data_IF_386515120154
#
_entry.id   IF_386515120154
#
_cell.length_a   1.000
_cell.length_b   1.000
_cell.length_c   1.000
_cell.angle_alpha   90.00
_cell.angle_beta   90.00
_cell.angle_gamma   90.00
#
_symmetry.space_group_name_H-M   'P 1'
#
loop_
_entity.id
_entity.type
_entity.pdbx_description
1 polymer ?
#
# COMPACT_ATOMS: atom_id res chain seq x y z
N UNK A 1 16.46 38.20 -9.90
CA UNK A 1 16.25 37.21 -10.66
C UNK A 1 15.44 36.14 -10.16
N UNK A 2 14.19 36.31 -10.98
CA UNK A 2 12.88 35.39 -10.04
C UNK A 2 13.49 33.77 -9.70
N UNK A 3 12.48 33.92 -8.20
CA UNK A 3 12.07 32.60 -7.82
C UNK A 3 11.67 31.85 -8.36
N UNK A 4 12.29 30.71 -9.01
CA UNK A 4 11.57 29.77 -9.67
C UNK A 4 10.90 28.58 -8.41
N UNK A 5 10.20 29.28 -7.56
CA UNK A 5 8.93 28.23 -7.04
C UNK A 5 8.31 27.15 -8.30
N UNK A 6 8.95 25.72 -7.74
CA UNK A 6 8.66 24.71 -8.41
C UNK A 6 7.07 24.51 -8.80
N UNK A 7 6.77 25.05 -10.24
CA UNK A 7 5.82 25.00 -10.97
C UNK A 7 5.46 23.45 -11.12
N UNK A 8 4.93 23.10 -9.83
CA UNK A 8 4.04 21.62 -9.77
C UNK A 8 3.49 21.46 -11.26
N UNK A 9 3.96 20.43 -12.13
CA UNK A 9 3.40 20.03 -13.48
C UNK A 9 1.99 19.64 -13.30
N UNK A 10 0.86 20.13 -13.17
CA UNK A 10 -0.25 19.62 -13.23
C UNK A 10 -0.66 18.63 -14.93
N UNK A 11 -0.82 17.16 -14.35
CA UNK A 11 -1.65 16.66 -15.53
C UNK A 11 -3.19 17.25 -16.01
N UNK A 12 -2.51 17.16 -17.06
CA UNK A 12 -3.86 17.90 -18.15
C UNK A 12 -4.86 16.40 -19.14
N UNK A 13 -6.19 16.88 -18.96
CA UNK A 13 -6.04 15.80 -20.09
C UNK A 13 -5.43 15.05 -21.58
N UNK A 14 -4.58 15.97 -21.88
CA UNK A 14 -3.82 16.12 -22.93
C UNK A 14 -2.60 14.88 -22.20
N UNK A 15 -2.02 15.08 -21.19
CA UNK A 15 -0.96 14.34 -20.80
C UNK A 15 -0.93 12.99 -20.82
N UNK A 16 0.37 12.16 -21.45
CA UNK A 16 0.86 11.12 -21.66
C UNK A 16 0.69 10.04 -20.62
N UNK A 17 0.76 8.50 -20.32
CA UNK A 17 0.80 7.59 -19.35
C UNK A 17 2.16 7.82 -19.08
N UNK A 18 3.26 8.13 -19.87
CA UNK A 18 4.75 8.69 -19.44
C UNK A 18 4.87 9.46 -18.30
N UNK A 19 3.80 10.67 -18.53
CA UNK A 19 3.82 11.60 -17.40
C UNK A 19 3.08 11.47 -16.52
N UNK A 20 2.56 10.28 -15.75
CA UNK A 20 2.19 9.35 -14.58
C UNK A 20 2.97 8.74 -14.21
N UNK A 21 2.87 9.00 -12.47
CA UNK A 21 3.72 8.06 -11.79
C UNK A 21 3.34 6.80 -11.75
N UNK A 22 2.06 6.63 -11.80
CA UNK A 22 1.63 5.18 -12.21
C UNK A 22 1.98 4.26 -13.30
N UNK A 23 2.12 4.78 -14.33
CA UNK A 23 2.20 4.81 -15.44
C UNK A 23 0.91 4.57 -16.53
N UNK A 24 -0.42 5.34 -15.71
CA UNK A 24 -1.89 5.09 -16.41
C UNK A 24 -1.76 5.88 -17.30
N UNK A 25 -3.05 5.75 -18.26
CA UNK A 25 -3.45 7.15 -18.57
C UNK A 25 -4.40 7.64 -17.84
N UNK A 26 -4.39 9.14 -18.14
CA UNK A 26 -5.26 10.32 -17.37
C UNK A 26 -7.04 9.38 -17.54
N UNK A 27 -7.61 8.73 -18.32
CA UNK A 27 -9.09 8.15 -18.68
C UNK A 27 -8.96 7.12 -17.39
N UNK A 28 -7.98 6.29 -17.42
CA UNK A 28 -8.01 5.43 -16.05
C UNK A 28 -7.47 6.04 -14.97
N UNK A 29 -6.85 6.84 -14.84
CA UNK A 29 -6.66 7.32 -13.55
C UNK A 29 -8.09 8.05 -13.05
N UNK A 30 -8.85 8.38 -14.14
CA UNK A 30 -10.13 9.12 -13.80
C UNK A 30 -11.19 7.47 -13.47
N UNK A 31 -10.75 6.86 -13.89
CA UNK A 31 -11.89 5.78 -13.73
C UNK A 31 -11.85 4.90 -12.25
N UNK A 32 -10.47 4.84 -11.89
CA UNK A 32 -9.93 4.14 -10.67
C UNK A 32 -10.37 5.45 -9.42
N UNK A 33 -10.35 6.69 -9.86
CA UNK A 33 -10.51 7.67 -8.84
C UNK A 33 -12.37 7.58 -8.74
N UNK A 34 -12.96 7.13 -9.70
CA UNK A 34 -14.50 6.92 -9.63
C UNK A 34 -14.51 5.83 -8.56
N UNK A 35 -13.76 5.16 -7.63
CA UNK A 35 -13.84 3.65 -7.21
C UNK A 35 -13.75 4.27 -5.82
N UNK A 36 -13.37 5.53 -5.60
CA UNK A 36 -12.85 5.58 -4.41
C UNK A 36 -13.90 6.39 -3.64
N UNK A 37 -13.70 6.35 -2.37
CA UNK A 37 -14.50 7.30 -1.27
C UNK A 37 -13.41 8.23 -0.37
N UNK A 38 -14.18 9.63 0.19
CA UNK A 38 -13.12 10.44 0.85
C UNK A 38 -13.63 10.39 1.82
N UNK A 39 -12.85 10.43 3.11
CA UNK A 39 -13.67 10.71 4.67
C UNK A 39 -12.71 11.51 4.84
N UNK A 40 -13.32 13.10 5.65
CA UNK A 40 -12.18 13.41 6.48
C UNK A 40 -10.47 13.95 6.02
N UNK A 41 -10.75 13.78 3.99
CA UNK A 41 -9.38 14.10 3.63
C UNK A 41 -8.92 12.94 3.29
N UNK A 42 -9.21 11.49 4.13
CA UNK A 42 -8.68 10.34 3.55
C UNK A 42 -9.25 9.59 2.39
N UNK A 43 -8.32 9.40 1.47
CA UNK A 43 -8.25 8.96 0.03
C UNK A 43 -8.70 7.48 0.54
N UNK A 44 -9.20 6.68 0.21
CA UNK A 44 -9.77 4.84 0.06
C UNK A 44 -10.57 4.03 -0.81
N UNK A 45 -9.91 3.37 -1.31
CA UNK A 45 -11.05 2.61 -2.85
C UNK A 45 -12.09 1.76 -1.57
N UNK A 46 -13.15 1.74 -2.65
CA UNK A 46 -14.29 1.29 -2.04
C UNK A 46 -14.12 -0.32 -1.86
N UNK A 47 -12.93 -0.84 -3.01
CA UNK A 47 -12.99 -1.98 -2.94
C UNK A 47 -12.80 -3.43 -1.64
N UNK A 48 -11.81 -2.16 -0.74
CA UNK A 48 -11.03 -3.00 0.30
C UNK A 48 -10.62 -1.83 1.61
N UNK A 49 -11.23 -0.31 1.48
CA UNK A 49 -11.01 0.10 2.74
C UNK A 49 -9.33 0.95 2.68
N UNK A 50 -8.59 0.28 1.77
CA UNK A 50 -7.41 0.61 2.05
C UNK A 50 -7.20 1.86 1.12
N UNK A 51 -6.01 2.86 1.82
CA UNK A 51 -5.45 3.65 1.21
C UNK A 51 -4.81 3.42 -0.24
N UNK A 52 -5.18 4.32 -1.53
CA UNK A 52 -4.02 4.27 -2.52
C UNK A 52 -2.27 4.37 -2.24
N UNK A 53 -1.78 3.46 -2.93
CA UNK A 53 -0.49 3.75 -2.90
C UNK A 53 0.06 5.39 -3.65
N UNK A 54 1.18 5.79 -2.79
CA UNK A 54 1.60 6.81 -2.94
C UNK A 54 1.72 7.44 -4.68
N UNK A 55 2.06 6.52 -5.62
CA UNK A 55 2.10 7.12 -7.05
C UNK A 55 0.42 7.67 -7.53
N UNK A 56 -0.35 6.73 -6.93
CA UNK A 56 -1.60 7.08 -7.01
C UNK A 56 -2.29 8.22 -7.01
N UNK A 57 -2.04 8.46 -5.51
CA UNK A 57 -2.68 10.12 -4.47
C UNK A 57 -1.77 10.83 -5.62
N UNK A 58 -0.48 10.46 -5.74
CA UNK A 58 0.32 12.01 -6.49
C UNK A 58 -0.07 12.18 -7.84
N UNK A 59 -0.43 10.93 -8.47
CA UNK A 59 -1.07 10.97 -9.56
C UNK A 59 -2.86 12.07 -9.68
N UNK A 60 -3.78 11.65 -8.52
CA UNK A 60 -4.84 12.04 -8.21
C UNK A 60 -4.93 13.73 -7.88
N UNK A 61 -3.80 13.96 -7.06
CA UNK A 61 -3.52 15.44 -7.10
C UNK A 61 -2.82 16.24 -8.57
N UNK A 62 -2.34 15.72 -8.99
CA UNK A 62 -1.77 16.52 -10.52
C UNK A 62 -3.03 16.88 -11.19
N UNK A 63 -3.81 15.63 -11.39
CA UNK A 63 -5.10 15.64 -11.88
C UNK A 63 -6.25 16.79 -11.22
N UNK A 64 -5.47 17.25 -10.19
CA UNK A 64 -6.70 18.18 -9.08
C UNK A 64 -7.81 17.45 -9.14
N UNK A 65 -7.74 15.99 -8.75
CA UNK A 65 -8.74 15.59 -8.04
C UNK A 65 -9.00 15.36 -6.66
N UNK A 66 -7.42 15.80 -5.97
CA UNK A 66 -7.68 15.87 -4.47
C UNK A 66 -6.60 16.94 -4.23
N UNK A 67 -6.44 17.37 -3.24
CA UNK A 67 -5.45 18.61 -3.05
C UNK A 67 -3.81 17.78 -2.05
N UNK A 68 -3.22 18.36 -1.72
CA UNK A 68 -1.90 17.99 -1.06
C UNK A 68 -2.23 17.33 0.21
N UNK A 69 -3.14 18.34 1.10
CA UNK A 69 -3.60 17.80 2.53
C UNK A 69 -4.17 16.26 2.69
N UNK A 70 -5.21 15.90 1.61
CA UNK A 70 -5.77 14.82 1.05
C UNK A 70 -4.53 13.72 0.95
N UNK A 71 -3.32 13.94 0.60
CA UNK A 71 -2.12 12.96 0.37
C UNK A 71 -2.16 12.71 1.90
N UNK A 72 -1.47 13.91 2.39
CA UNK A 72 -0.09 13.85 3.47
C UNK A 72 -1.16 13.29 4.50
N UNK A 73 -2.54 13.76 4.77
CA UNK A 73 -3.99 13.19 5.61
C UNK A 73 -4.16 11.36 5.29
N UNK A 74 -3.97 10.92 4.02
CA UNK A 74 -3.76 9.46 3.50
C UNK A 74 -2.79 8.62 3.76
N UNK A 75 -1.43 9.10 3.70
CA UNK A 75 -0.49 8.80 3.72
C UNK A 75 -0.25 8.87 5.23
N UNK A 76 -0.88 9.20 6.39
CA UNK A 76 -0.43 9.34 7.94
C UNK A 76 -1.78 8.03 8.10
N UNK A 77 -2.85 8.06 7.99
CA UNK A 77 -4.11 7.25 7.93
C UNK A 77 -3.22 5.73 7.24
N UNK A 78 -2.61 5.66 5.97
CA UNK A 78 -2.05 4.18 5.70
C UNK A 78 -0.94 3.61 6.68
N UNK A 79 -0.23 4.53 7.61
CA UNK A 79 0.70 4.44 8.86
C UNK A 79 -0.37 3.76 9.56
N UNK A 80 -0.83 4.00 10.43
CA UNK A 80 -1.98 3.81 11.34
C UNK A 80 -2.18 2.30 11.19
N UNK A 81 -3.24 2.55 9.94
CA UNK A 81 -3.82 0.97 9.67
C UNK A 81 -2.75 0.21 9.05
N UNK A 82 -1.45 0.16 8.71
CA UNK A 82 -0.43 -0.81 8.88
C UNK A 82 0.43 -1.25 10.22
N UNK A 83 0.38 -0.72 10.89
CA UNK A 83 0.71 -0.73 12.64
C UNK A 83 -0.34 -1.86 13.08
N UNK A 84 -1.32 -1.04 12.72
CA UNK A 84 -2.95 -1.79 13.12
C UNK A 84 -2.47 -3.50 12.85
N UNK A 85 -2.28 -3.50 11.79
CA UNK A 85 -2.56 -4.61 11.12
C UNK A 85 -0.79 -5.37 10.99
N UNK A 86 0.20 -4.70 11.40
CA UNK A 86 1.44 -5.62 11.50
C UNK A 86 1.03 -6.50 13.62
N UNK A 87 0.67 -5.70 14.17
CA UNK A 87 0.56 -6.02 15.53
C UNK A 87 -0.57 -7.12 15.55
N UNK A 88 -1.72 -6.89 15.18
CA UNK A 88 -2.96 -7.81 15.08
C UNK A 88 -2.23 -9.53 14.16
N UNK A 89 -1.40 -8.89 13.19
CA UNK A 89 -0.59 -10.45 12.77
C UNK A 89 0.39 -11.01 13.74
N UNK A 90 1.31 -10.03 14.47
CA UNK A 90 2.11 -10.34 15.21
C UNK A 90 1.24 -11.37 16.41
N UNK A 91 0.34 -10.60 16.78
CA UNK A 91 -0.55 -11.37 18.18
C UNK A 91 -0.98 -12.89 17.51
N UNK A 92 -1.80 -12.69 16.35
CA UNK A 92 -2.43 -14.15 15.57
C UNK A 92 -1.05 -15.09 15.67
N UNK A 93 0.18 -14.29 15.18
CA UNK A 93 1.08 -15.29 15.04
C UNK A 93 1.78 -16.00 16.50
N UNK A 94 1.74 -15.39 17.78
CA UNK A 94 2.17 -15.76 19.03
C UNK A 94 1.38 -17.11 19.56
N UNK A 95 -0.29 -17.07 19.04
CA UNK A 95 -1.23 -17.50 19.30
C UNK A 95 -1.93 -18.58 19.01
N UNK A 96 -0.60 -18.95 18.01
CA UNK A 96 -1.18 -20.23 16.94
C UNK A 96 -1.11 -21.46 17.65
N UNK A 97 -1.56 -22.12 17.43
CA UNK A 97 -2.31 -23.48 18.29
C UNK A 97 -0.78 -24.50 17.73
N UNK A 98 -0.16 -25.55 18.92
CA UNK A 98 0.97 -26.50 18.35
C UNK A 98 0.76 -26.76 16.90
N UNK A 99 -0.88 -27.50 16.80
CA UNK A 99 -1.42 -28.73 15.02
C UNK A 99 -1.24 -27.29 14.31
N UNK A 100 -1.22 -25.92 14.03
CA UNK A 100 -1.13 -25.38 13.00
C UNK A 100 0.33 -24.74 12.74
N UNK A 101 1.02 -25.14 13.58
CA UNK A 101 3.11 -24.48 13.84
C UNK A 101 2.95 -25.86 13.05
N UNK A 102 2.82 -26.91 13.56
CA UNK A 102 2.91 -28.28 12.73
C UNK A 102 2.97 -28.06 11.49
N UNK A 103 1.45 -28.02 11.31
CA UNK A 103 1.19 -28.23 9.64
C UNK A 103 2.16 -27.04 8.88
N UNK A 104 2.22 -25.78 9.34
CA UNK A 104 3.08 -25.25 9.02
C UNK A 104 4.72 -24.99 8.51
N UNK A 105 4.84 -25.62 9.51
CA UNK A 105 6.47 -26.50 9.21
C UNK A 105 6.83 -27.62 8.02
N UNK A 106 5.59 -28.68 8.57
CA UNK A 106 5.69 -30.11 7.51
C UNK A 106 5.28 -29.21 5.77
N UNK A 107 4.72 -27.93 5.54
CA UNK A 107 4.35 -27.70 4.21
C UNK A 107 5.76 -26.78 3.88
N UNK A 108 6.59 -26.10 4.51
CA UNK A 108 7.61 -26.12 4.40
C UNK A 108 8.64 -26.78 3.56
N UNK A 109 9.02 -27.45 5.04
CA UNK A 109 9.87 -28.58 4.97
C UNK A 109 9.50 -29.34 3.73
N UNK A 110 8.36 -29.81 3.03
CA UNK A 110 7.34 -30.26 1.39
C UNK A 110 7.63 -29.11 0.38
N UNK A 111 7.88 -27.85 0.95
CA UNK A 111 8.41 -26.59 -0.08
C UNK A 111 9.80 -27.02 -0.68
N UNK A 112 10.41 -26.49 0.75
CA UNK A 112 11.89 -26.30 0.30
C UNK A 112 13.05 -27.19 0.68
N UNK A 113 12.22 -28.28 1.20
CA UNK A 113 13.30 -29.64 1.95
C UNK A 113 13.70 -29.17 3.13
N UNK A 114 14.22 -31.00 3.78
CA UNK A 114 14.81 -30.69 4.94
C UNK A 114 16.03 -30.05 5.44
N UNK A 115 16.17 -29.19 6.20
CA UNK A 115 17.08 -28.71 7.02
C UNK A 115 17.61 -27.33 6.38
N UNK A 116 16.42 -26.62 5.95
CA UNK A 116 16.42 -25.34 5.28
C UNK A 116 16.11 -24.47 6.53
N UNK A 117 17.30 -23.02 6.65
CA UNK A 117 16.57 -22.41 7.68
C UNK A 117 15.48 -21.05 7.32
N UNK A 118 14.48 -21.12 8.15
CA UNK A 118 13.29 -20.03 7.87
C UNK A 118 13.08 -19.22 8.48
N UNK A 119 12.83 -18.11 8.21
CA UNK A 119 12.38 -16.87 8.97
C UNK A 119 11.25 -16.22 8.91
N UNK A 120 10.42 -15.76 9.86
CA UNK A 120 9.54 -15.42 9.50
C UNK A 120 9.41 -13.31 9.60
N UNK A 121 9.92 -13.13 8.06
CA UNK A 121 10.48 -11.38 8.49
C UNK A 121 9.77 -10.17 9.64
N UNK A 122 8.41 -10.56 9.52
CA UNK A 122 7.41 -9.91 11.06
C UNK A 122 7.92 -10.01 12.34
N UNK A 123 7.78 -11.29 12.28
CA UNK A 123 8.06 -11.86 13.83
C UNK A 123 9.32 -11.72 14.73
N UNK A 124 10.63 -12.28 13.47
CA UNK A 124 11.55 -12.32 13.66
C UNK A 124 11.80 -14.08 14.16
N UNK A 125 10.65 -14.99 14.18
CA UNK A 125 10.89 -16.18 14.46
C UNK A 125 11.62 -17.25 13.45
N UNK A 126 12.26 -18.08 14.34
CA UNK A 126 12.89 -18.59 12.97
C UNK A 126 12.91 -20.44 13.66
N UNK A 127 12.76 -21.08 12.28
CA UNK A 127 12.90 -22.80 12.29
C UNK A 127 13.82 -23.16 11.26
N UNK A 128 14.06 -24.39 11.43
CA UNK A 128 14.66 -25.11 10.35
C UNK A 128 13.71 -26.38 10.23
N UNK A 129 13.61 -26.40 8.86
CA UNK A 129 12.73 -27.64 8.38
C UNK A 129 13.24 -29.08 8.39
#
# INVERSE_FOLDING_TARGET
MQNKEGMQMKLTNESSQQDTETGYTIQQLRMNFATVHINCGVVRWDSNDRVPFDDMLNDFRDLGLIDRADVLLSQDAREIDNEAFLAEYAEAQKNRSPEQIAEERYEARAAHGAGVKMVNLFTGEQYTT
#
